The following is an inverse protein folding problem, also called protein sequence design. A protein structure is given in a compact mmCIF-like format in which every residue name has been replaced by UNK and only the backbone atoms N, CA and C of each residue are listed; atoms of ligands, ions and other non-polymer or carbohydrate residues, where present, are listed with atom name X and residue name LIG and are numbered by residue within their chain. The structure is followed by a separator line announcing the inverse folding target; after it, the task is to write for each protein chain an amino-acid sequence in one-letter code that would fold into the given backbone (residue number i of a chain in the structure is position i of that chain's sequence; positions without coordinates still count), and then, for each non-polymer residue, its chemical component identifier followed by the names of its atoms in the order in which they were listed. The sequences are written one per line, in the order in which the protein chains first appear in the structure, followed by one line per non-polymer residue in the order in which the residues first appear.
data_IF_519089212192
#
_entry.id   IF_519089212192
#
_cell.length_a   1.000
_cell.length_b   1.000
_cell.length_c   1.000
_cell.angle_alpha   90.00
_cell.angle_beta   90.00
_cell.angle_gamma   90.00
#
_symmetry.space_group_name_H-M   'P 1'
#
loop_
_entity.id
_entity.type
_entity.pdbx_description
1 polymer ?
#
# COMPACT_ATOMS: atom_id res chain seq x y z
N UNK A 1 -38.92 -3.18 -24.92
CA UNK A 1 -38.91 -3.34 -24.41
C UNK A 1 -38.66 -2.51 -22.91
N UNK A 2 -39.14 -3.25 -21.80
CA UNK A 2 -39.46 -2.33 -20.69
C UNK A 2 -38.37 -1.94 -20.61
N UNK A 3 -38.23 -0.54 -19.72
CA UNK A 3 -37.22 0.24 -19.12
C UNK A 3 -37.37 0.26 -17.81
N UNK A 4 -36.80 -0.26 -16.73
CA UNK A 4 -36.89 -0.01 -15.41
C UNK A 4 -36.08 0.69 -14.98
N UNK A 5 -36.75 2.29 -14.52
CA UNK A 5 -35.81 3.09 -14.07
C UNK A 5 -35.87 3.06 -12.29
N UNK A 6 -34.31 2.92 -11.57
CA UNK A 6 -34.47 2.25 -10.50
C UNK A 6 -33.89 3.17 -10.30
N UNK A 7 -34.60 4.38 -9.37
CA UNK A 7 -33.63 5.58 -8.62
C UNK A 7 -32.80 5.02 -7.16
N UNK A 8 -31.76 5.06 -7.59
CA UNK A 8 -30.77 5.11 -6.20
C UNK A 8 -31.22 5.41 -5.54
N UNK A 9 -31.41 4.99 -4.12
CA UNK A 9 -31.17 5.25 -2.48
C UNK A 9 -30.33 6.53 -2.06
N UNK A 10 -30.61 7.26 -1.13
CA UNK A 10 -29.71 8.33 -0.66
C UNK A 10 -28.25 7.64 -0.70
N UNK A 11 -27.53 8.38 -0.69
CA UNK A 11 -25.83 7.84 -0.28
C UNK A 11 -26.05 8.01 1.37
N UNK A 12 -25.34 6.03 1.38
CA UNK A 12 -24.92 6.27 2.49
C UNK A 12 -24.01 6.53 3.29
N UNK A 13 -23.93 7.22 4.47
CA UNK A 13 -22.37 7.55 5.35
C UNK A 13 -22.40 6.69 6.47
N UNK A 14 -20.72 6.37 6.15
CA UNK A 14 -19.98 5.56 6.96
C UNK A 14 -20.70 5.80 8.68
N UNK A 15 -20.50 4.55 9.17
CA UNK A 15 -20.72 4.69 10.89
C UNK A 15 -19.69 4.97 11.60
N UNK A 16 -18.50 5.15 11.02
CA UNK A 16 -16.96 5.42 11.31
C UNK A 16 -16.36 6.75 11.64
N UNK A 17 -17.01 7.61 12.21
CA UNK A 17 -16.57 9.11 11.58
C UNK A 17 -14.90 9.07 11.80
N UNK A 18 -14.78 8.64 12.97
CA UNK A 18 -13.28 8.62 13.04
C UNK A 18 -12.65 7.98 12.22
N UNK A 19 -12.46 7.18 11.69
CA UNK A 19 -11.81 6.31 10.56
C UNK A 19 -11.57 7.38 9.63
N UNK A 20 -12.79 7.90 9.17
CA UNK A 20 -12.69 8.52 7.69
C UNK A 20 -12.34 10.00 8.09
N UNK A 21 -12.64 10.30 9.48
CA UNK A 21 -11.58 12.15 9.95
C UNK A 21 -10.00 11.58 10.15
N UNK A 22 -9.67 10.10 10.26
CA UNK A 22 -7.93 9.68 10.29
C UNK A 22 -7.78 9.40 8.53
N UNK A 23 -8.72 8.65 8.09
CA UNK A 23 -8.38 8.62 7.03
C UNK A 23 -8.36 10.13 5.65
N UNK A 24 -8.77 11.09 6.09
CA UNK A 24 -8.81 12.65 5.28
C UNK A 24 -7.46 12.74 5.71
N UNK A 25 -7.19 13.03 7.16
CA UNK A 25 -5.83 13.34 7.28
C UNK A 25 -4.75 13.30 6.71
N UNK A 26 -4.42 11.46 6.28
CA UNK A 26 -3.57 11.00 5.14
C UNK A 26 -3.48 11.20 3.92
N UNK A 27 -5.15 11.42 3.79
CA UNK A 27 -5.04 12.12 2.17
C UNK A 27 -4.15 13.14 2.32
N UNK A 28 -4.32 14.17 3.00
CA UNK A 28 -3.69 15.67 3.06
C UNK A 28 -2.03 15.17 3.15
N UNK A 29 -1.98 14.57 4.14
CA UNK A 29 0.12 14.10 3.75
C UNK A 29 0.70 13.48 3.00
N UNK A 30 2.21 13.99 2.60
CA UNK A 30 2.59 13.46 1.31
C UNK A 30 3.67 12.45 1.52
N UNK A 31 3.28 11.94 2.80
CA UNK A 31 4.48 10.80 3.49
C UNK A 31 4.14 9.93 1.92
N UNK A 32 5.55 9.32 1.46
CA UNK A 32 5.46 8.02 0.29
C UNK A 32 5.31 7.17 1.19
N UNK A 33 5.73 6.23 2.10
CA UNK A 33 5.29 5.14 2.89
C UNK A 33 4.63 5.19 4.10
N UNK A 34 4.43 3.84 4.41
CA UNK A 34 3.35 3.53 5.79
C UNK A 34 1.67 3.42 5.52
N UNK A 35 1.04 3.54 6.74
CA UNK A 35 -0.33 3.44 6.33
C UNK A 35 -1.12 4.46 7.07
N UNK A 36 -2.19 5.06 6.30
CA UNK A 36 -2.60 3.90 5.21
C UNK A 36 -1.84 4.03 3.98
N UNK A 37 -1.66 2.85 2.96
CA UNK A 37 -1.54 3.19 1.66
C UNK A 37 -2.65 3.00 0.36
N UNK A 38 -2.71 4.37 0.20
CA UNK A 38 -3.36 4.99 -0.71
C UNK A 38 -2.84 4.87 -2.49
N UNK A 39 -3.85 3.89 -3.50
CA UNK A 39 -3.61 3.70 -3.91
C UNK A 39 -4.29 4.39 -5.51
N UNK A 40 -4.10 5.29 -6.48
CA UNK A 40 -5.05 5.77 -7.05
C UNK A 40 -5.25 5.74 -8.70
N UNK A 41 -5.90 5.31 -9.12
CA UNK A 41 -5.46 4.16 -10.64
C UNK A 41 -6.60 5.35 -11.72
N UNK A 42 -6.28 5.80 -12.76
CA UNK A 42 -7.28 6.67 -13.46
C UNK A 42 -7.44 5.84 -14.26
N UNK A 43 -8.66 5.80 -14.94
CA UNK A 43 -9.48 5.36 -15.64
C UNK A 43 -9.38 5.39 -17.28
N UNK A 44 -8.36 5.03 -18.27
CA UNK A 44 -7.79 5.57 -19.60
C UNK A 44 -9.04 6.32 -20.62
N UNK A 45 -10.01 6.55 -20.42
CA UNK A 45 -10.99 7.26 -20.91
C UNK A 45 -12.29 7.93 -20.53
N UNK A 46 -11.77 8.27 -19.16
CA UNK A 46 -12.89 9.15 -18.53
C UNK A 46 -11.85 9.61 -17.06
N UNK A 47 -12.37 10.31 -17.02
CA UNK A 47 -12.06 11.89 -15.31
C UNK A 47 -12.18 10.45 -14.15
N UNK A 48 -12.58 9.27 -14.23
CA UNK A 48 -13.16 8.42 -12.87
C UNK A 48 -11.62 7.91 -12.55
N UNK A 49 -11.79 7.75 -11.33
CA UNK A 49 -10.13 6.71 -10.29
C UNK A 49 -11.00 5.55 -10.21
N UNK A 50 -10.50 4.55 -9.51
CA UNK A 50 -10.09 3.29 -9.07
C UNK A 50 -9.39 4.03 -7.49
N UNK A 51 -9.99 3.40 -5.99
CA UNK A 51 -9.12 4.22 -5.10
C UNK A 51 -9.26 2.71 -4.41
N UNK A 52 -7.76 2.44 -3.96
CA UNK A 52 -7.77 1.48 -3.31
C UNK A 52 -7.52 1.89 -1.99
N UNK A 53 -7.27 1.64 -0.54
CA UNK A 53 -6.72 2.05 0.42
C UNK A 53 -6.31 0.26 1.24
N UNK A 54 -5.30 0.05 1.57
CA UNK A 54 -4.79 -0.81 2.31
C UNK A 54 -4.70 -0.09 3.45
N UNK A 55 -5.02 -0.46 4.68
CA UNK A 55 -5.22 -0.25 6.05
C UNK A 55 -5.20 -1.33 6.79
N UNK A 56 -4.33 -1.48 8.16
CA UNK A 56 -4.90 -2.93 9.23
C UNK A 56 -6.27 -2.20 10.01
N UNK A 57 -6.55 -0.79 9.80
CA UNK A 57 -7.72 -0.24 10.85
C UNK A 57 -8.99 -0.72 9.93
N UNK A 58 -8.79 -1.27 9.01
CA UNK A 58 -10.16 -2.11 8.47
C UNK A 58 -10.23 -3.36 8.73
N UNK A 59 -9.58 -4.09 9.66
CA UNK A 59 -9.87 -5.60 10.25
C UNK A 59 -10.99 -5.77 11.17
N UNK A 60 -12.09 -4.70 11.53
CA UNK A 60 -13.13 -5.26 12.19
C UNK A 60 -14.08 -4.75 10.99
N UNK A 61 -13.82 -4.17 9.52
CA UNK A 61 -14.78 -3.76 9.00
C UNK A 61 -15.40 -4.23 7.83
N UNK A 62 -16.45 -4.77 7.64
CA UNK A 62 -16.74 -5.21 6.25
C UNK A 62 -16.43 -4.75 5.15
N UNK A 63 -16.41 -5.04 3.90
CA UNK A 63 -16.44 -4.55 2.95
C UNK A 63 -17.09 -3.23 2.28
N UNK A 64 -18.47 -3.18 2.72
CA UNK A 64 -19.28 -1.82 2.63
C UNK A 64 -18.75 -0.89 3.10
N UNK A 65 -18.75 -1.50 5.01
CA UNK A 65 -18.43 -0.29 5.82
C UNK A 65 -17.12 0.62 5.49
N UNK A 66 -15.99 -0.21 4.80
CA UNK A 66 -14.20 0.06 4.68
C UNK A 66 -14.76 1.01 2.82
N UNK A 67 -15.62 0.84 1.92
CA UNK A 67 -15.82 1.49 0.93
C UNK A 67 -16.44 3.08 1.16
N UNK A 68 -17.29 2.88 2.29
CA UNK A 68 -17.88 4.10 2.70
C UNK A 68 -17.38 5.22 3.90
N UNK A 69 -16.45 4.86 4.47
CA UNK A 69 -15.21 5.49 4.94
C UNK A 69 -14.55 5.95 3.80
N UNK A 70 -14.13 5.38 2.99
CA UNK A 70 -12.80 5.45 1.79
C UNK A 70 -13.90 7.11 1.34
N UNK A 71 -15.20 6.73 0.69
CA UNK A 71 -15.80 7.66 0.36
C UNK A 71 -16.11 8.95 0.51
N UNK A 72 -16.45 8.79 2.41
CA UNK A 72 -16.80 10.03 2.82
C UNK A 72 -15.41 10.59 3.39
N UNK A 73 -14.09 10.00 3.33
CA UNK A 73 -13.14 10.74 3.96
C UNK A 73 -12.77 11.82 2.03
N UNK A 74 -12.96 11.32 0.76
CA UNK A 74 -12.54 12.25 -0.21
C UNK A 74 -13.86 12.98 -0.20
N UNK A 75 -15.01 12.76 0.51
CA UNK A 75 -15.96 13.67 -0.14
C UNK A 75 -15.76 14.89 0.92
N UNK A 76 -14.85 14.77 2.41
CA UNK A 76 -14.88 15.77 3.06
C UNK A 76 -13.42 16.72 2.61
N UNK A 77 -12.60 16.01 2.05
CA UNK A 77 -11.36 16.65 1.62
C UNK A 77 -11.60 17.51 0.76
N UNK A 78 -12.40 17.52 -0.19
CA UNK A 78 -12.51 17.94 -1.97
C UNK A 78 -12.93 18.77 -1.75
N UNK A 79 -14.14 19.69 -0.56
CA UNK A 79 -15.14 20.16 -0.75
C UNK A 79 -15.81 20.60 -1.14
N UNK A 80 -16.52 18.51 -1.92
CA UNK A 80 -17.67 18.85 -3.18
C UNK A 80 -17.11 18.44 -4.34
N UNK A 81 -15.87 18.79 -4.59
CA UNK A 81 -15.25 17.97 -5.83
C UNK A 81 -14.84 16.39 -5.41
N UNK A 82 -15.71 15.33 -5.75
CA UNK A 82 -15.32 14.41 -4.98
C UNK A 82 -14.93 13.73 -6.93
N UNK A 83 -13.17 13.42 -6.72
CA UNK A 83 -12.82 13.12 -7.84
C UNK A 83 -13.82 11.99 -8.17
N UNK A 84 -14.14 11.74 -9.68
CA UNK A 84 -15.14 10.77 -9.91
C UNK A 84 -14.58 9.26 -9.63
N UNK A 85 -14.85 8.63 -8.00
CA UNK A 85 -14.44 7.66 -8.08
C UNK A 85 -15.81 6.65 -8.67
N UNK A 86 -15.07 5.91 -9.64
CA UNK A 86 -15.70 4.36 -9.96
C UNK A 86 -15.97 3.85 -9.38
N UNK A 87 -14.74 2.88 -8.42
CA UNK A 87 -13.92 2.30 -7.80
C UNK A 87 -13.62 2.27 -6.25
N UNK A 88 -14.16 2.25 -5.33
CA UNK A 88 -13.54 2.32 -3.68
C UNK A 88 -13.52 0.94 -3.08
N UNK A 89 -11.98 0.79 -2.84
CA UNK A 89 -12.01 -0.67 -2.19
C UNK A 89 -10.48 -0.65 -1.51
N UNK A 90 -11.21 -1.46 -0.27
CA UNK A 90 -10.57 -1.23 1.31
C UNK A 90 -9.74 -2.32 1.53
N UNK A 91 -8.61 -2.80 2.18
CA UNK A 91 -8.00 -3.53 2.19
C UNK A 91 -7.19 -3.85 3.94
N UNK A 92 -7.00 -4.57 4.29
CA UNK A 92 -6.04 -5.14 5.16
C UNK A 92 -4.81 -5.54 4.72
N UNK A 93 -3.63 -5.11 5.43
CA UNK A 93 -2.10 -5.14 4.49
C UNK A 93 -2.51 -7.02 4.02
N UNK A 94 -2.70 -7.87 5.34
CA UNK A 94 -3.23 -9.43 4.97
C UNK A 94 -3.78 -9.34 3.27
N UNK A 95 -4.88 -9.37 3.40
CA UNK A 95 -5.69 -9.02 2.41
C UNK A 95 -5.41 -8.12 1.15
N UNK A 96 -4.12 -7.18 1.23
CA UNK A 96 -4.11 -6.54 -0.29
C UNK A 96 -2.71 -7.76 -0.51
N UNK A 97 -2.13 -8.43 -0.32
CA UNK A 97 -1.66 -9.59 -0.38
C UNK A 97 -2.36 -10.75 -1.17
N UNK A 98 -3.10 -11.22 -0.25
CA UNK A 98 -3.85 -11.94 -0.71
C UNK A 98 -4.32 -11.97 -2.02
N UNK A 99 -4.92 -10.71 -2.01
CA UNK A 99 -5.53 -10.48 -3.82
C UNK A 99 -4.80 -9.86 -4.67
N UNK A 100 -3.81 -9.74 -4.37
CA UNK A 100 -2.35 -9.71 -5.01
C UNK A 100 -2.47 -7.87 -5.74
N UNK A 101 -3.00 -7.06 -4.63
CA UNK A 101 -2.88 -5.64 -4.57
C UNK A 101 -1.22 -5.15 -3.87
N UNK A 102 -0.87 -5.93 -4.03
CA UNK A 102 0.78 -6.17 -3.12
C UNK A 102 1.34 -6.78 -3.50
N UNK A 103 1.77 -6.50 -4.88
CA UNK A 103 2.57 -8.07 -5.47
C UNK A 103 4.16 -7.77 -5.41
N UNK A 104 4.70 -6.81 -4.55
CA UNK A 104 6.21 -6.49 -4.47
C UNK A 104 6.41 -6.50 -2.88
N UNK A 105 7.31 -8.07 -2.49
CA UNK A 105 7.74 -7.69 -1.08
C UNK A 105 9.34 -7.11 -1.11
N UNK A 106 9.59 -6.40 -0.13
CA UNK A 106 11.19 -5.78 0.20
C UNK A 106 11.46 -6.61 1.18
N UNK A 107 12.80 -7.24 1.53
CA UNK A 107 12.54 -8.06 2.77
C UNK A 107 14.14 -8.08 2.49
N UNK A 108 14.94 -8.16 3.52
CA UNK A 108 16.21 -8.50 3.57
C UNK A 108 16.65 -9.52 3.32
N UNK A 109 17.95 -9.90 2.50
CA UNK A 109 18.47 -11.65 2.20
C UNK A 109 19.40 -11.79 3.11
N UNK A 110 19.80 -11.56 4.56
CA UNK A 110 20.74 -11.73 5.81
C UNK A 110 21.35 -12.95 5.33
N UNK A 111 22.81 -13.13 5.28
CA UNK A 111 23.77 -14.42 5.41
C UNK A 111 24.63 -14.07 6.38
N UNK A 112 25.20 -15.13 6.76
CA UNK A 112 25.99 -15.14 8.19
C UNK A 112 27.01 -14.43 7.76
N UNK A 113 28.00 -13.61 8.44
CA UNK A 113 28.67 -12.60 7.98
C UNK A 113 28.90 -11.33 7.32
N UNK A 114 27.13 -11.10 7.03
CA UNK A 114 26.96 -9.31 7.17
C UNK A 114 27.34 -8.62 7.63
N UNK A 115 27.34 -7.53 7.76
CA UNK A 115 27.62 -6.53 8.63
C UNK A 115 26.18 -5.79 9.17
N UNK A 116 25.42 -5.88 9.01
CA UNK A 116 23.71 -5.46 9.51
C UNK A 116 23.18 -6.80 9.95
N UNK A 117 22.18 -6.37 10.58
CA UNK A 117 21.27 -7.34 11.85
C UNK A 117 20.04 -7.12 11.24
N UNK A 118 18.83 -8.32 11.29
CA UNK A 118 17.42 -8.22 11.31
C UNK A 118 16.97 -7.10 11.96
N UNK A 119 17.83 -6.78 13.27
CA UNK A 119 16.99 -5.49 14.25
C UNK A 119 17.32 -4.41 13.71
N UNK A 120 18.49 -4.21 12.66
CA UNK A 120 18.85 -3.09 12.28
C UNK A 120 18.31 -2.74 11.02
N UNK A 121 18.14 -3.65 10.66
CA UNK A 121 17.55 -3.80 8.85
C UNK A 121 15.35 -3.46 9.30
N UNK A 122 15.10 -4.04 10.39
CA UNK A 122 13.45 -3.95 10.92
C UNK A 122 13.17 -2.38 11.81
N UNK A 123 14.59 -1.88 12.25
CA UNK A 123 14.59 -0.27 12.90
C UNK A 123 14.66 0.71 11.36
N UNK A 124 15.56 0.36 10.42
CA UNK A 124 15.35 1.61 9.48
C UNK A 124 14.23 0.89 8.94
N UNK A 125 13.21 0.39 8.35
CA UNK A 125 11.81 -0.12 7.86
C UNK A 125 10.98 0.84 9.03
N UNK A 126 10.81 1.14 10.28
CA UNK A 126 10.09 1.05 11.33
C UNK A 126 10.28 2.94 10.84
N UNK A 127 11.43 3.50 10.60
CA UNK A 127 11.93 5.07 10.14
C UNK A 127 11.39 5.89 9.49
N UNK A 128 11.17 4.46 8.17
CA UNK A 128 10.20 4.98 6.87
C UNK A 128 9.10 4.99 7.20
N UNK A 129 7.94 4.57 8.07
CA UNK A 129 6.64 4.61 8.79
C UNK A 129 6.38 2.71 8.34
N UNK A 130 6.77 2.25 7.98
CA UNK A 130 6.28 0.64 7.69
C UNK A 130 6.16 0.83 8.71
N UNK A 131 4.40 0.30 9.21
CA UNK A 131 4.13 0.13 10.64
C UNK A 131 3.23 -1.37 11.30
N UNK A 132 3.55 -2.46 9.68
CA UNK A 132 3.43 -3.73 9.96
C UNK A 132 4.74 -4.43 9.59
N UNK A 133 5.31 -4.59 10.11
CA UNK A 133 6.39 -5.71 9.97
C UNK A 133 5.86 -6.85 11.22
N UNK A 134 5.23 -8.03 9.99
CA UNK A 134 4.96 -9.33 10.51
C UNK A 134 5.72 -10.13 11.79
N UNK A 135 7.05 -10.31 11.59
CA UNK A 135 7.68 -10.59 12.08
C UNK A 135 8.94 -9.68 12.31
N UNK A 136 9.54 -9.20 13.83
CA UNK A 136 10.60 -8.60 13.25
C UNK A 136 12.40 -9.14 13.08
N UNK A 137 12.52 -10.37 13.81
CA UNK A 137 13.14 -11.72 13.29
C UNK A 137 12.93 -11.66 11.12
N UNK A 138 12.14 -11.54 10.29
CA UNK A 138 12.24 -11.35 9.39
C UNK A 138 11.39 -10.21 8.64
N UNK A 139 11.74 -8.99 8.82
CA UNK A 139 11.15 -7.38 8.21
C UNK A 139 11.18 -7.29 7.11
N UNK A 140 9.94 -7.51 6.80
CA UNK A 140 9.52 -6.96 5.39
C UNK A 140 8.24 -6.30 5.00
N UNK A 141 7.83 -5.98 3.71
CA UNK A 141 6.96 -4.98 3.47
C UNK A 141 6.24 -4.65 2.36
N UNK A 142 5.34 -5.35 1.77
CA UNK A 142 4.45 -5.49 0.79
C UNK A 142 4.12 -4.46 0.10
N UNK A 143 3.89 -3.65 -0.97
CA UNK A 143 3.79 -2.48 -1.95
C UNK A 143 3.65 -3.10 -3.08
N UNK A 144 2.92 -1.61 -3.90
CA UNK A 144 1.93 -2.14 -5.19
C UNK A 144 2.63 -2.22 -6.48
N UNK A 145 3.76 -1.32 -5.98
CA UNK A 145 4.23 -1.31 -7.66
C UNK A 145 6.08 -1.96 -7.61
N UNK A 146 6.57 -1.96 -8.81
CA UNK A 146 8.06 -2.58 -8.72
C UNK A 146 8.73 -1.40 -8.28
N UNK A 147 8.35 0.09 -9.11
CA UNK A 147 9.07 1.31 -8.66
C UNK A 147 9.05 2.09 -7.50
N UNK A 148 7.71 1.67 -6.39
CA UNK A 148 7.64 2.06 -5.62
C UNK A 148 8.74 1.12 -4.59
N UNK A 149 8.71 -0.08 -4.83
CA UNK A 149 9.36 -1.07 -3.99
C UNK A 149 11.05 -0.52 -4.05
N UNK A 150 11.42 -0.24 -5.67
CA UNK A 150 12.79 0.35 -5.43
C UNK A 150 13.22 1.21 -5.00
N UNK A 151 12.32 2.15 -5.04
CA UNK A 151 12.46 3.74 -3.93
C UNK A 151 12.70 3.45 -2.88
N UNK A 152 11.75 2.35 -2.19
CA UNK A 152 11.90 2.27 -1.14
C UNK A 152 13.21 1.60 -0.58
N UNK A 153 13.13 0.71 -1.16
CA UNK A 153 14.89 -0.40 -1.36
C UNK A 153 16.19 1.31 -1.20
N UNK A 154 16.03 2.04 -2.07
CA UNK A 154 16.82 3.39 -2.16
C UNK A 154 16.72 3.96 -0.92
N UNK A 155 15.62 4.09 0.00
CA UNK A 155 15.47 5.19 1.24
C UNK A 155 16.34 3.92 2.09
N UNK A 156 15.92 3.11 2.19
CA UNK A 156 16.32 2.12 3.13
C UNK A 156 18.25 2.01 3.12
N UNK A 157 18.55 2.20 1.73
CA UNK A 157 20.22 2.24 1.79
C UNK A 157 20.56 3.66 2.27
N UNK A 158 19.84 4.75 1.80
CA UNK A 158 20.16 5.88 2.83
C UNK A 158 20.43 6.36 3.99
N UNK A 159 19.26 5.97 5.08
CA UNK A 159 19.28 5.41 6.20
C UNK A 159 20.40 4.44 7.06
N UNK A 160 20.46 3.51 6.08
CA UNK A 160 21.26 2.15 6.56
C UNK A 160 22.70 1.76 5.25
N UNK A 161 23.54 2.20 5.23
CA UNK A 161 24.21 2.30 3.55
C UNK A 161 24.78 1.06 3.66
N UNK A 162 25.37 0.58 4.74
CA UNK A 162 25.80 -1.12 4.80
C UNK A 162 24.54 -1.90 4.67
N UNK A 163 23.60 -1.67 4.70
CA UNK A 163 22.82 -2.76 4.11
C UNK A 163 22.76 -3.22 2.42
N UNK A 164 23.35 -1.79 1.74
CA UNK A 164 23.25 -2.41 0.47
C UNK A 164 22.78 -3.49 -0.15
N UNK A 165 23.61 -4.63 0.39
CA UNK A 165 23.48 -5.79 -0.96
C UNK A 165 22.88 -6.36 0.20
N UNK A 166 22.01 -6.02 1.03
CA UNK A 166 20.72 -7.48 1.88
C UNK A 166 19.67 -7.19 1.58
N UNK A 167 19.03 -6.16 0.94
CA UNK A 167 18.08 -5.56 0.61
C UNK A 167 17.34 -6.71 -1.04
N UNK A 168 16.42 -7.38 -0.95
CA UNK A 168 15.86 -8.40 -2.28
C UNK A 168 14.35 -7.57 -2.34
N UNK A 169 14.10 -7.62 -3.79
CA UNK A 169 12.64 -7.44 -3.79
C UNK A 169 11.95 -9.05 -4.82
N UNK A 170 11.03 -9.40 -3.94
CA UNK A 170 10.35 -10.36 -4.26
C UNK A 170 9.07 -9.77 -5.04
N UNK A 171 8.67 -10.75 -6.69
CA UNK A 171 7.49 -10.36 -7.05
C UNK A 171 6.73 -11.36 -6.28
N UNK A 172 5.78 -11.30 -6.06
CA UNK A 172 4.46 -12.12 -5.83
C UNK A 172 3.68 -12.37 -6.36
N UNK A 173 4.23 -12.86 -7.76
CA UNK A 173 2.71 -13.34 -8.65
C UNK A 173 2.22 -14.51 -8.28
N UNK A 174 1.37 -14.68 -7.70
CA UNK A 174 0.08 -15.88 -8.06
C UNK A 174 -0.50 -16.10 -9.08
N UNK A 175 0.65 -17.02 -9.98
CA UNK A 175 0.05 -16.70 -11.61
C UNK A 175 0.92 -17.72 -12.32
N UNK A 176 2.46 -16.32 -12.14
CA UNK A 176 3.21 -16.62 -13.25
C UNK A 176 4.64 -16.66 -12.94
N UNK A 177 5.57 -17.48 -13.56
CA UNK A 177 6.97 -17.95 -13.17
C UNK A 177 7.56 -16.80 -11.60
N UNK A 178 8.34 -17.14 -10.89
CA UNK A 178 9.20 -16.16 -9.49
C UNK A 178 10.32 -15.82 -10.44
N UNK A 179 10.01 -14.52 -10.72
CA UNK A 179 10.75 -13.63 -11.30
C UNK A 179 11.25 -13.52 -9.91
N UNK A 180 12.65 -13.49 -9.67
CA UNK A 180 13.73 -13.22 -8.37
C UNK A 180 14.72 -11.75 -9.60
N UNK A 181 14.32 -10.72 -9.25
CA UNK A 181 15.17 -9.83 -9.31
C UNK A 181 16.28 -9.48 -8.42
N UNK A 182 17.41 -10.19 -8.70
CA UNK A 182 18.44 -9.78 -7.65
C UNK A 182 19.35 -8.82 -8.15
N UNK A 183 19.02 -7.20 -7.88
CA UNK A 183 19.81 -6.15 -8.20
C UNK A 183 21.01 -6.72 -7.84
N UNK A 184 21.98 -7.32 -8.51
CA UNK A 184 23.51 -7.31 -8.50
C UNK A 184 23.97 -6.52 -9.28
N UNK A 185 23.84 -5.14 -9.36
CA UNK A 185 24.67 -4.49 -9.49
C UNK A 185 26.43 -4.63 -9.70
N UNK A 186 26.80 -5.53 -10.28
CA UNK A 186 28.38 -5.42 -10.92
C UNK A 186 28.87 -4.33 -11.85
N UNK A 187 28.93 -3.05 -11.07
CA UNK A 187 30.08 -2.50 -11.61
C UNK A 187 31.52 -3.35 -11.54
N UNK A 188 31.95 -3.56 -12.97
CA UNK A 188 33.36 -3.78 -13.45
C UNK A 188 33.93 -2.57 -13.83
N UNK A 189 35.02 -2.22 -12.71
CA UNK A 189 35.78 -0.89 -12.87
C UNK A 189 37.44 -1.35 -13.93
#
# INVERSE_FOLDING_TARGET
MPRIQVTPPPPEHSSHPQLVGDLRRELADSREFGQPLIIEEPFARTEERRVTVVWDRFARLDHEERTLVILDAYDQDQQGALPRIAVALGYTFPEGEDEGVLPYEVAPNLRSGDVVTAEQCHQAMIQLGASVLRDPQRPSLSLPTAELAKKYVDRLIAILPQSREVWTIYGNMRGACNLTFTSSARISG
#
